data_IF_526794078926
#
_entry.id   IF_526794078926
#
_cell.length_a   1.000
_cell.length_b   1.000
_cell.length_c   1.000
_cell.angle_alpha   90.00
_cell.angle_beta   90.00
_cell.angle_gamma   90.00
#
_symmetry.space_group_name_H-M   'P 1'
#
loop_
_entity.id
_entity.type
_entity.pdbx_description
1 polymer ?
#
# COMPACT_ATOMS: atom_id res chain seq x y z
N UNK A 1 6.43 2.14 20.20
CA UNK A 1 6.31 3.53 20.05
C UNK A 1 6.18 4.04 18.84
N UNK A 2 6.75 3.33 18.07
CA UNK A 2 6.91 2.75 16.62
C UNK A 2 5.52 2.92 15.98
N UNK A 3 5.00 1.55 16.28
CA UNK A 3 3.30 0.94 16.30
C UNK A 3 2.65 2.14 16.51
N UNK A 4 2.61 2.90 17.74
CA UNK A 4 1.59 4.06 17.42
C UNK A 4 1.90 5.28 16.63
N UNK A 5 3.58 5.50 16.40
CA UNK A 5 3.22 6.40 15.72
C UNK A 5 2.30 6.12 14.32
N UNK A 6 2.72 4.98 14.00
CA UNK A 6 2.47 4.54 12.57
C UNK A 6 1.07 4.36 12.81
N UNK A 7 0.14 4.00 13.59
CA UNK A 7 -1.55 4.17 13.32
C UNK A 7 -1.82 5.48 13.50
N UNK A 8 -1.35 6.76 14.12
CA UNK A 8 -1.59 7.73 14.55
C UNK A 8 -1.42 8.58 12.49
N UNK A 9 -0.08 8.01 11.88
CA UNK A 9 0.12 8.97 10.97
C UNK A 9 -0.79 8.26 9.93
N UNK A 10 -1.06 6.85 10.04
CA UNK A 10 -2.12 6.19 8.95
C UNK A 10 -3.49 7.04 9.60
N UNK A 11 -3.84 6.85 10.64
CA UNK A 11 -5.25 7.70 10.71
C UNK A 11 -5.19 9.39 9.92
N UNK A 12 -4.23 10.06 9.44
CA UNK A 12 -3.92 11.30 8.95
C UNK A 12 -3.56 11.05 7.21
N UNK A 13 -2.80 9.95 7.09
CA UNK A 13 -2.87 10.07 5.31
C UNK A 13 -3.75 9.55 4.74
N UNK A 14 -3.70 9.42 3.40
CA UNK A 14 -4.35 9.13 2.37
C UNK A 14 -3.89 7.94 1.42
N UNK A 15 -2.27 7.29 1.53
CA UNK A 15 -1.77 6.59 1.18
C UNK A 15 -1.12 5.93 1.77
N UNK A 16 -0.52 4.79 1.72
CA UNK A 16 0.11 4.01 2.43
C UNK A 16 0.88 2.86 1.21
N UNK A 17 2.51 2.71 1.30
CA UNK A 17 2.98 1.84 0.73
C UNK A 17 4.00 0.55 1.62
N UNK A 18 3.35 -0.25 1.68
CA UNK A 18 4.55 -0.77 2.76
C UNK A 18 5.34 -1.76 2.00
N UNK A 19 6.32 -2.06 3.12
CA UNK A 19 7.73 -2.92 2.29
C UNK A 19 7.29 -4.26 3.20
N UNK A 20 7.68 -5.45 2.46
CA UNK A 20 7.75 -6.43 3.22
C UNK A 20 9.18 -6.91 3.30
N UNK A 21 9.83 -7.35 4.40
CA UNK A 21 11.42 -8.16 4.80
C UNK A 21 11.46 -8.82 4.31
N UNK A 22 10.28 -9.98 4.12
CA UNK A 22 11.01 -11.14 3.90
C UNK A 22 10.74 -11.04 2.35
N UNK A 23 10.57 -9.99 1.67
CA UNK A 23 11.06 -9.91 -0.07
C UNK A 23 12.13 -9.73 0.15
N UNK A 24 12.42 -8.61 0.79
CA UNK A 24 14.13 -7.77 0.93
C UNK A 24 14.98 -9.19 0.96
N UNK A 25 14.33 -9.62 2.07
CA UNK A 25 15.60 -10.50 2.68
C UNK A 25 15.74 -11.82 1.59
N UNK A 26 14.96 -11.87 0.72
CA UNK A 26 15.02 -12.69 -0.37
C UNK A 26 15.43 -12.23 -1.64
N UNK A 27 16.21 -10.81 -1.79
CA UNK A 27 16.74 -9.90 -2.68
C UNK A 27 15.18 -10.00 -3.73
N UNK A 28 14.57 -9.57 -3.51
CA UNK A 28 13.12 -9.50 -4.28
C UNK A 28 12.93 -7.89 -4.34
N UNK A 29 12.90 -7.52 -5.27
CA UNK A 29 12.78 -5.92 -5.75
C UNK A 29 12.06 -5.32 -6.78
N UNK A 30 11.26 -4.48 -7.05
CA UNK A 30 10.52 -3.51 -5.18
C UNK A 30 9.72 -4.65 -4.07
N UNK A 31 10.62 -4.32 -3.13
CA UNK A 31 9.84 -5.49 -1.98
C UNK A 31 8.68 -5.39 -1.39
N UNK A 32 7.72 -4.54 -2.39
CA UNK A 32 6.52 -4.04 -2.16
C UNK A 32 5.31 -5.34 -1.72
N UNK A 33 4.69 -4.70 -0.27
CA UNK A 33 3.51 -5.44 -0.17
C UNK A 33 2.30 -5.37 -1.03
N UNK A 34 1.68 -5.91 -1.74
CA UNK A 34 0.81 -5.27 -2.31
C UNK A 34 -0.58 -5.20 -1.65
N UNK A 35 -0.32 -6.29 -0.61
CA UNK A 35 -2.29 -6.24 -0.02
C UNK A 35 -2.65 -5.18 1.08
N UNK A 36 -1.38 -5.14 1.58
CA UNK A 36 -1.06 -3.94 2.70
C UNK A 36 -0.73 -2.89 2.23
N UNK A 37 -0.49 -2.24 0.82
CA UNK A 37 -0.79 -1.22 0.34
C UNK A 37 -2.18 -0.32 0.01
N UNK A 38 -1.91 0.59 -0.53
CA UNK A 38 -3.05 1.21 -0.97
C UNK A 38 -3.39 2.69 -0.98
N UNK A 39 -4.26 3.00 -1.68
CA UNK A 39 -5.07 4.70 -1.72
C UNK A 39 -5.88 4.87 -1.39
N UNK A 40 -6.61 5.41 -0.92
CA UNK A 40 -7.91 5.70 -0.23
C UNK A 40 -8.48 6.69 -1.33
N UNK A 41 -10.08 6.30 -1.84
CA UNK A 41 -10.54 7.11 -2.98
C UNK A 41 -9.78 6.68 -3.96
N UNK A 42 -9.23 5.51 -4.36
CA UNK A 42 -8.28 5.71 -5.86
C UNK A 42 -9.10 5.62 -7.27
N UNK A 43 -10.73 5.18 -7.00
CA UNK A 43 -11.41 5.56 -7.98
C UNK A 43 -11.14 7.12 -8.40
N UNK A 44 -10.82 7.96 -8.11
CA UNK A 44 -10.88 9.03 -8.44
C UNK A 44 -9.99 9.65 -9.21
N UNK A 45 -8.54 8.70 -9.02
CA UNK A 45 -7.48 8.28 -9.75
C UNK A 45 -6.96 7.84 -10.93
N UNK A 46 -8.14 6.87 -11.13
CA UNK A 46 -7.99 5.59 -12.09
C UNK A 46 -9.05 5.44 -12.59
N UNK A 47 -9.17 5.57 -14.46
CA UNK A 47 -10.47 5.19 -14.75
C UNK A 47 -11.27 3.92 -14.11
N UNK A 48 -12.39 3.61 -14.45
CA UNK A 48 -13.31 2.63 -13.67
C UNK A 48 -13.30 1.70 -14.85
N UNK A 49 -12.93 1.38 -15.82
CA UNK A 49 -12.55 0.40 -16.34
C UNK A 49 -11.10 -0.11 -16.04
N UNK A 50 -9.97 0.62 -15.93
CA UNK A 50 -8.67 0.59 -15.52
C UNK A 50 -8.77 -0.55 -14.37
N UNK A 51 -9.94 0.11 -12.89
CA UNK A 51 -9.93 0.20 -11.86
C UNK A 51 -10.41 -2.10 -11.57
N UNK A 52 -11.22 -2.06 -12.88
CA UNK A 52 -11.72 -3.46 -12.66
C UNK A 52 -11.20 -4.58 -12.72
N UNK A 53 -9.88 -4.06 -13.87
CA UNK A 53 -8.94 -4.96 -14.32
C UNK A 53 -7.79 -5.47 -13.12
N UNK A 54 -7.60 -4.32 -12.02
CA UNK A 54 -6.97 -4.85 -11.06
C UNK A 54 -7.02 -5.75 -9.97
N UNK A 55 -8.26 -6.28 -10.47
CA UNK A 55 -8.22 -7.97 -9.93
C UNK A 55 -7.65 -8.35 -8.65
N UNK A 56 -8.06 -8.05 -7.38
CA UNK A 56 -8.14 -8.85 -6.29
C UNK A 56 -9.67 -9.46 -6.03
#
# INVERSE_FOLDING_TARGET
MDEVIFEEFKGTGNMELQLDRKLSNRRIYPAIDVTASGTRREDLLIDKDELSDYGF
#
